data_IF_782519773618
#
_entry.id   IF_782519773618
#
_cell.length_a   1.000
_cell.length_b   1.000
_cell.length_c   1.000
_cell.angle_alpha   90.00
_cell.angle_beta   90.00
_cell.angle_gamma   90.00
#
_symmetry.space_group_name_H-M   'P 1'
#
loop_
_entity.id
_entity.type
_entity.pdbx_description
1 polymer ?
#
# COMPACT_ATOMS: atom_id res chain seq x y z
N UNK A 1 19.77 4.02 -28.86
CA UNK A 1 18.38 5.38 -28.79
C UNK A 1 17.64 4.66 -28.46
N UNK A 2 17.50 4.41 -26.97
CA UNK A 2 15.97 3.77 -26.36
C UNK A 2 15.43 4.76 -25.68
N UNK A 3 14.03 4.64 -25.76
CA UNK A 3 12.89 5.40 -24.84
C UNK A 3 12.54 4.11 -24.55
N UNK A 4 12.83 3.79 -22.67
CA UNK A 4 12.11 3.35 -21.70
C UNK A 4 10.86 4.21 -21.72
N UNK A 5 9.33 4.11 -22.20
CA UNK A 5 8.10 4.17 -21.76
C UNK A 5 7.60 4.07 -20.41
N UNK A 6 7.79 4.08 -19.90
CA UNK A 6 7.60 3.32 -18.16
C UNK A 6 6.49 4.74 -17.63
N UNK A 7 5.26 4.36 -18.02
CA UNK A 7 3.96 4.39 -17.62
C UNK A 7 2.69 3.39 -18.34
N UNK A 8 2.41 2.09 -17.40
CA UNK A 8 2.20 0.71 -17.55
C UNK A 8 0.71 1.43 -17.50
N UNK A 9 -0.25 1.09 -18.83
CA UNK A 9 -1.35 0.90 -18.96
C UNK A 9 -2.23 0.32 -17.94
N UNK A 10 -2.73 0.96 -16.58
CA UNK A 10 -3.71 0.85 -16.13
C UNK A 10 -4.89 0.50 -17.17
N UNK A 11 -5.42 -0.93 -16.68
CA UNK A 11 -6.56 -1.53 -17.47
C UNK A 11 -8.05 -0.20 -17.25
N UNK A 12 -8.49 -0.09 -18.47
CA UNK A 12 -10.10 0.36 -19.01
C UNK A 12 -10.25 -0.17 -17.75
N UNK A 13 -11.35 0.91 -16.90
CA UNK A 13 -12.01 0.90 -16.35
C UNK A 13 -12.99 2.80 -16.71
N UNK A 14 -13.38 2.68 -17.63
CA UNK A 14 -13.85 3.96 -17.80
C UNK A 14 -14.51 4.95 -16.59
N UNK A 15 -13.42 5.88 -16.66
CA UNK A 15 -13.55 6.98 -15.99
C UNK A 15 -14.19 7.96 -16.99
N UNK A 16 -15.59 8.41 -16.55
CA UNK A 16 -16.03 8.83 -17.38
C UNK A 16 -15.89 10.12 -16.44
N UNK A 17 -15.46 11.61 -16.72
CA UNK A 17 -15.16 12.60 -16.12
C UNK A 17 -16.31 13.38 -16.46
N UNK A 18 -17.10 13.83 -14.97
CA UNK A 18 -18.01 15.04 -14.55
C UNK A 18 -19.47 14.00 -14.08
N UNK A 19 -19.73 13.50 -13.16
CA UNK A 19 -20.61 13.60 -12.21
C UNK A 19 -20.44 13.39 -10.88
N UNK A 20 -21.60 13.98 -10.30
CA UNK A 20 -21.94 13.50 -8.99
C UNK A 20 -21.91 12.39 -8.71
N UNK A 21 -21.42 11.77 -8.05
CA UNK A 21 -21.53 10.45 -7.50
C UNK A 21 -22.26 10.18 -6.75
N UNK A 22 -23.57 10.20 -7.07
CA UNK A 22 -24.92 9.10 -5.69
C UNK A 22 -24.53 8.15 -5.44
N UNK A 23 -23.72 7.79 -4.02
CA UNK A 23 -23.59 6.67 -3.58
C UNK A 23 -24.46 5.82 -3.84
N UNK A 24 -23.74 4.73 -4.92
CA UNK A 24 -24.01 3.71 -5.07
C UNK A 24 -23.92 2.91 -4.32
N UNK A 25 -24.90 1.83 -3.54
CA UNK A 25 -25.23 0.93 -2.88
C UNK A 25 -23.72 -0.12 -3.12
N UNK A 26 -22.39 0.52 -2.15
CA UNK A 26 -21.46 -0.51 -1.78
C UNK A 26 -21.52 -0.85 -0.68
N UNK A 27 -20.86 -2.06 -1.09
CA UNK A 27 -21.13 -3.02 0.28
C UNK A 27 -19.58 -3.02 0.14
N UNK A 28 -18.87 -3.02 1.87
CA UNK A 28 -17.75 -2.82 2.30
C UNK A 28 -17.91 -3.68 3.32
N UNK A 29 -16.58 -5.02 3.05
CA UNK A 29 -16.87 -5.82 4.32
C UNK A 29 -18.33 -6.72 5.06
N UNK A 30 -19.00 -6.42 4.09
CA UNK A 30 -20.40 -7.43 3.90
C UNK A 30 -21.01 -6.00 5.14
N UNK A 31 -20.48 -4.78 5.14
CA UNK A 31 -21.81 -3.60 5.72
C UNK A 31 -21.96 -2.68 4.70
N UNK A 32 -23.75 -2.49 4.70
CA UNK A 32 -24.13 -1.68 3.74
C UNK A 32 -23.89 -0.27 4.12
N UNK A 33 -23.53 0.24 3.22
CA UNK A 33 -23.12 1.96 3.61
C UNK A 33 -24.17 2.64 3.55
N UNK A 34 -25.07 2.35 3.25
CA UNK A 34 -26.66 3.07 2.70
C UNK A 34 -27.10 2.87 4.10
N UNK A 35 -27.61 2.07 4.69
CA UNK A 35 -28.21 1.93 5.84
C UNK A 35 -27.61 1.98 7.36
N UNK A 36 -26.12 2.96 7.23
CA UNK A 36 -25.13 3.33 8.57
C UNK A 36 -26.52 4.07 9.36
N UNK A 37 -26.30 4.20 10.36
CA UNK A 37 -26.96 4.76 11.56
C UNK A 37 -26.34 6.03 11.60
N UNK A 38 -26.66 7.40 11.50
CA UNK A 38 -26.96 8.66 12.13
C UNK A 38 -26.82 9.03 13.43
N UNK A 39 -25.97 9.24 14.35
CA UNK A 39 -25.77 9.85 15.61
C UNK A 39 -25.90 11.52 15.77
N UNK A 40 -27.13 11.75 16.58
CA UNK A 40 -26.98 13.54 16.85
C UNK A 40 -26.31 13.75 17.73
N UNK A 41 -25.55 14.73 18.23
CA UNK A 41 -24.35 15.19 19.19
C UNK A 41 -24.96 14.77 20.50
N UNK A 42 -26.01 14.62 20.48
CA UNK A 42 -27.14 15.15 22.46
C UNK A 42 -26.34 13.16 22.72
N UNK A 43 -26.96 11.90 21.36
CA UNK A 43 -26.91 11.05 21.14
C UNK A 43 -25.14 10.25 21.94
N UNK A 44 -24.93 11.73 20.70
CA UNK A 44 -23.01 11.19 21.27
C UNK A 44 -22.45 10.74 22.59
N UNK A 45 -22.95 12.23 23.01
CA UNK A 45 -22.63 12.44 24.85
C UNK A 45 -23.36 11.85 25.57
N UNK A 46 -24.32 11.01 25.69
CA UNK A 46 -24.83 9.80 26.24
C UNK A 46 -24.21 8.97 26.07
N UNK A 47 -24.17 8.47 25.14
CA UNK A 47 -23.33 7.24 24.56
C UNK A 47 -21.55 7.21 25.46
N UNK A 48 -20.98 8.27 25.19
CA UNK A 48 -20.01 8.23 25.52
C UNK A 48 -19.65 8.61 27.16
N UNK A 49 -20.45 8.42 27.72
CA UNK A 49 -20.62 8.61 29.11
C UNK A 49 -21.05 7.48 29.70
N UNK A 50 -21.98 6.63 28.99
CA UNK A 50 -22.32 5.32 28.88
C UNK A 50 -21.43 4.15 29.03
N UNK A 51 -20.57 4.83 28.10
CA UNK A 51 -18.89 3.83 27.79
C UNK A 51 -18.12 4.49 28.73
N UNK A 52 -17.72 5.27 29.13
CA UNK A 52 -17.01 5.11 30.67
C UNK A 52 -17.54 4.52 31.64
N UNK A 53 -18.59 4.53 31.67
CA UNK A 53 -19.43 3.42 32.69
C UNK A 53 -19.27 1.58 32.59
N UNK A 54 -18.57 1.92 31.28
CA UNK A 54 -18.59 0.33 30.99
C UNK A 54 -19.66 -0.45 30.15
N UNK A 55 -20.11 0.26 29.90
CA UNK A 55 -21.82 -0.37 28.65
C UNK A 55 -20.77 -0.88 27.37
N UNK A 56 -21.21 -2.23 27.10
CA UNK A 56 -20.51 -3.10 25.62
C UNK A 56 -21.28 -2.51 24.60
N UNK A 57 -22.92 -2.20 25.04
CA UNK A 57 -23.70 -1.91 24.17
C UNK A 57 -23.98 -1.07 23.54
N UNK A 58 -23.51 0.32 24.47
CA UNK A 58 -23.79 1.81 24.13
C UNK A 58 -22.34 2.14 23.23
N UNK A 59 -20.99 1.31 23.59
CA UNK A 59 -19.86 1.24 22.47
C UNK A 59 -20.22 0.41 21.59
N UNK A 60 -20.25 -0.11 21.08
CA UNK A 60 -21.12 -1.30 19.84
C UNK A 60 -21.94 -0.10 18.99
N UNK A 61 -23.22 0.50 19.82
CA UNK A 61 -23.67 1.70 19.24
C UNK A 61 -22.90 2.46 18.54
N UNK A 62 -22.01 3.02 19.03
CA UNK A 62 -21.23 4.25 19.38
C UNK A 62 -20.39 4.01 18.11
N UNK A 63 -19.85 2.42 17.93
CA UNK A 63 -18.72 2.49 17.22
C UNK A 63 -19.58 2.56 15.00
N UNK A 64 -20.98 1.75 15.56
CA UNK A 64 -21.73 1.65 14.28
C UNK A 64 -22.56 3.19 13.72
N UNK A 65 -22.53 4.04 14.56
CA UNK A 65 -22.64 5.67 13.93
C UNK A 65 -22.14 6.45 13.30
N UNK A 66 -20.65 5.91 13.95
CA UNK A 66 -19.37 6.66 13.13
C UNK A 66 -18.76 5.70 12.27
N UNK A 67 -18.90 4.68 11.74
CA UNK A 67 -18.81 4.21 10.17
C UNK A 67 -18.34 5.02 9.08
N UNK A 68 -19.84 6.16 8.75
CA UNK A 68 -19.74 7.03 7.88
C UNK A 68 -18.55 7.54 8.21
N UNK A 69 -18.20 8.41 9.20
CA UNK A 69 -16.91 9.00 9.60
C UNK A 69 -15.54 7.79 9.02
N UNK A 70 -15.52 7.01 9.45
CA UNK A 70 -14.64 6.44 9.06
C UNK A 70 -14.24 6.34 7.01
N UNK A 71 -15.51 6.06 6.28
CA UNK A 71 -15.96 6.09 4.96
C UNK A 71 -15.02 7.27 4.56
N UNK A 72 -15.58 8.13 5.20
CA UNK A 72 -15.09 9.59 4.75
C UNK A 72 -14.09 9.75 4.43
N UNK A 73 -13.11 8.93 5.21
CA UNK A 73 -11.29 9.48 5.80
C UNK A 73 -11.27 8.64 4.74
N UNK A 74 -11.01 7.26 4.65
CA UNK A 74 -10.55 6.49 4.05
C UNK A 74 -10.63 6.61 2.40
N UNK A 75 -11.57 7.14 2.03
CA UNK A 75 -11.81 7.71 0.33
C UNK A 75 -10.73 8.48 0.02
N UNK A 76 -10.16 8.96 0.95
CA UNK A 76 -8.71 9.79 0.42
C UNK A 76 -7.58 8.77 0.05
N UNK A 77 -7.75 7.37 0.43
CA UNK A 77 -6.87 6.74 0.03
C UNK A 77 -6.61 5.59 -0.93
N UNK A 78 -8.13 5.58 -2.04
CA UNK A 78 -8.54 4.32 -2.52
C UNK A 78 -7.50 4.75 -3.80
N UNK A 79 -6.87 5.89 -4.18
CA UNK A 79 -6.01 5.81 -4.95
C UNK A 79 -4.90 5.56 -5.23
N UNK A 80 -4.26 4.62 -4.04
CA UNK A 80 -2.94 4.00 -3.13
C UNK A 80 -2.88 2.54 -4.04
N UNK A 81 -3.49 1.90 -4.84
CA UNK A 81 -3.88 0.89 -5.34
C UNK A 81 -4.38 -0.41 -4.04
N UNK A 82 -4.54 -0.25 -3.27
CA UNK A 82 -4.93 -0.95 -1.81
C UNK A 82 -6.39 -1.24 -1.73
N UNK A 83 -6.58 -2.50 -1.14
CA UNK A 83 -8.06 -3.07 -1.04
C UNK A 83 -8.73 -2.10 -0.14
N UNK A 84 -10.22 -1.54 -0.89
CA UNK A 84 -11.55 -0.55 -0.27
C UNK A 84 -11.76 -1.31 1.42
N UNK A 85 -11.61 -2.55 1.17
CA UNK A 85 -12.01 -3.23 3.08
C UNK A 85 -11.01 -3.14 3.85
N UNK A 86 -9.68 -3.64 3.37
CA UNK A 86 -8.23 -3.38 4.49
C UNK A 86 -8.41 -1.92 5.13
N UNK A 87 -8.47 -0.88 3.93
CA UNK A 87 -8.31 0.55 4.06
C UNK A 87 -9.38 1.02 5.48
N UNK A 88 -10.80 0.29 5.52
CA UNK A 88 -11.95 -0.16 6.09
C UNK A 88 -12.08 -0.62 7.43
N UNK A 89 -11.73 -1.46 7.33
CA UNK A 89 -10.74 -2.35 8.68
C UNK A 89 -10.16 -1.82 10.03
N UNK A 90 -8.83 -1.16 8.85
CA UNK A 90 -7.66 -0.14 9.57
C UNK A 90 -8.32 0.84 10.01
N UNK A 91 -9.18 1.72 8.94
CA UNK A 91 -10.00 3.24 10.08
C UNK A 91 -10.55 2.61 10.95
N UNK A 92 -11.73 1.49 10.64
CA UNK A 92 -12.15 1.20 11.79
C UNK A 92 -11.25 0.98 13.48
N UNK A 93 -9.99 0.85 13.27
CA UNK A 93 -9.02 0.16 14.77
C UNK A 93 -9.11 0.86 14.52
N UNK A 94 -8.53 2.35 14.19
CA UNK A 94 -8.41 3.54 14.42
C UNK A 94 -9.76 4.97 15.45
N UNK A 95 -10.62 4.28 14.56
CA UNK A 95 -11.70 4.70 15.04
C UNK A 95 -11.78 3.89 16.39
N UNK A 96 -12.01 2.99 16.66
CA UNK A 96 -11.49 2.48 18.14
C UNK A 96 -10.48 2.92 19.17
N UNK A 97 -9.85 3.08 18.50
CA UNK A 97 -8.73 3.39 19.36
C UNK A 97 -8.67 4.82 19.62
N UNK A 98 -9.46 5.72 18.91
CA UNK A 98 -9.80 7.05 19.41
C UNK A 98 -11.28 6.90 20.50
N UNK A 99 -12.17 6.27 20.26
CA UNK A 99 -13.19 6.06 21.10
C UNK A 99 -12.66 5.75 22.79
N UNK A 100 -11.63 4.77 22.31
CA UNK A 100 -10.99 4.39 23.91
C UNK A 100 -10.31 5.25 24.49
N UNK A 101 -9.60 6.25 24.00
CA UNK A 101 -8.73 7.40 24.14
C UNK A 101 -9.22 8.79 24.29
N UNK A 102 -10.88 8.88 24.05
CA UNK A 102 -10.80 10.07 23.99
C UNK A 102 -11.43 10.82 25.12
N UNK A 103 -11.23 11.67 25.39
CA UNK A 103 -12.04 12.73 26.70
C UNK A 103 -12.60 13.51 26.57
N UNK A 104 -13.89 13.27 27.17
CA UNK A 104 -15.00 14.47 27.29
C UNK A 104 -14.99 15.72 27.66
N UNK A 105 -13.33 15.95 28.67
CA UNK A 105 -13.30 17.28 29.12
C UNK A 105 -12.74 18.09 28.32
N UNK A 106 -12.30 17.64 27.17
CA UNK A 106 -11.63 18.81 26.50
C UNK A 106 -12.05 19.60 25.61
N UNK A 107 -14.08 19.26 25.44
CA UNK A 107 -14.70 20.23 24.72
C UNK A 107 -14.40 20.63 23.56
N UNK A 108 -13.84 19.10 23.11
CA UNK A 108 -13.48 19.12 20.90
C UNK A 108 -14.70 17.58 20.81
N UNK A 109 -14.87 18.41 19.20
CA UNK A 109 -15.65 17.36 19.20
C UNK A 109 -15.35 16.20 18.67
N UNK A 110 -15.73 14.91 19.06
CA UNK A 110 -15.41 13.58 18.84
C UNK A 110 -14.67 13.64 17.56
N UNK A 111 -15.52 13.93 16.41
CA UNK A 111 -14.90 13.72 14.85
C UNK A 111 -13.80 14.74 14.67
N UNK A 112 -13.08 15.87 15.13
CA UNK A 112 -12.17 16.64 15.61
C UNK A 112 -11.38 15.62 16.03
N UNK A 113 -11.19 14.78 17.01
CA UNK A 113 -10.33 13.71 17.38
C UNK A 113 -9.83 12.67 16.63
N UNK A 114 -11.19 11.68 15.97
CA UNK A 114 -11.01 10.83 15.88
C UNK A 114 -10.96 10.74 14.25
N UNK A 115 -10.59 11.63 13.58
CA UNK A 115 -10.16 11.62 11.60
C UNK A 115 -9.33 12.03 11.54
N UNK A 116 -8.15 12.96 13.04
CA UNK A 116 -6.28 12.14 12.84
C UNK A 116 -5.92 10.98 13.22
N UNK A 117 -6.61 10.34 14.35
CA UNK A 117 -6.56 8.79 15.08
C UNK A 117 -6.79 8.14 13.38
N UNK A 118 -7.36 7.97 13.03
CA UNK A 118 -8.02 7.38 11.84
C UNK A 118 -7.06 7.63 10.99
N UNK A 119 -6.60 8.36 10.51
CA UNK A 119 -5.32 8.56 9.48
C UNK A 119 -4.35 8.34 10.04
N UNK A 120 -3.72 8.58 11.23
CA UNK A 120 -2.66 7.96 11.60
C UNK A 120 -2.34 6.09 11.48
N UNK A 121 -3.52 5.99 11.76
CA UNK A 121 -3.70 4.64 11.60
C UNK A 121 -3.87 3.81 9.86
N UNK A 122 -4.18 4.59 9.06
CA UNK A 122 -4.29 3.87 7.64
C UNK A 122 -2.99 4.53 7.29
N UNK A 123 -2.23 5.54 7.85
CA UNK A 123 -0.82 6.03 7.10
C UNK A 123 0.12 4.92 7.63
N UNK A 124 -0.01 4.29 8.80
CA UNK A 124 0.59 3.77 9.34
C UNK A 124 0.72 2.55 8.67
N UNK A 125 -0.62 1.81 8.31
CA UNK A 125 -0.36 0.28 7.57
C UNK A 125 0.01 0.62 6.14
N UNK A 126 -0.39 1.37 5.10
CA UNK A 126 0.08 1.89 4.13
C UNK A 126 1.83 1.74 4.06
N UNK A 127 2.55 2.25 5.09
CA UNK A 127 3.96 2.30 5.18
C UNK A 127 4.41 1.41 5.50
N UNK A 128 3.94 0.44 6.67
CA UNK A 128 3.83 -1.03 7.19
C UNK A 128 3.78 -2.58 5.84
N UNK A 129 2.82 -2.46 5.13
CA UNK A 129 1.88 -3.37 4.33
C UNK A 129 2.55 -3.35 3.46
N UNK A 130 3.97 -2.97 2.70
CA UNK A 130 4.91 -3.31 1.63
C UNK A 130 5.41 -5.15 1.74
N UNK A 131 5.33 -5.84 0.67
CA UNK A 131 6.13 -7.46 0.30
C UNK A 131 7.58 -7.21 0.61
N UNK A 132 8.24 -6.42 0.22
CA UNK A 132 9.62 -6.17 1.48
C UNK A 132 9.86 -4.98 2.10
N UNK A 133 10.56 -5.47 3.35
CA UNK A 133 10.61 -4.61 4.27
C UNK A 133 11.78 -3.18 3.84
N UNK A 134 11.67 -2.44 3.82
CA UNK A 134 12.82 -0.70 3.38
C UNK A 134 12.60 -0.38 4.61
N UNK A 135 13.75 0.20 5.05
CA UNK A 135 14.40 0.80 6.10
C UNK A 135 13.67 2.21 5.95
N UNK A 136 13.13 2.95 7.58
CA UNK A 136 12.78 4.30 7.25
C UNK A 136 13.59 5.36 6.64
N UNK A 137 15.08 4.90 6.66
CA UNK A 137 15.72 6.23 6.35
C UNK A 137 15.84 5.80 4.51
N UNK A 138 16.33 5.18 4.13
CA UNK A 138 15.84 4.63 2.61
C UNK A 138 14.76 5.18 1.81
N UNK A 139 13.86 4.78 2.34
CA UNK A 139 12.13 5.44 2.16
C UNK A 139 12.13 6.92 2.16
N UNK A 140 12.53 7.42 3.19
CA UNK A 140 12.46 8.67 3.09
C UNK A 140 13.68 9.62 2.48
N UNK A 141 14.37 9.06 1.96
CA UNK A 141 15.61 9.27 0.90
C UNK A 141 14.64 9.11 -0.33
N UNK A 142 14.36 8.10 -0.59
CA UNK A 142 13.67 7.89 -1.53
C UNK A 142 12.34 9.28 -1.70
N UNK A 143 11.66 9.58 -0.95
CA UNK A 143 10.37 10.61 -1.19
C UNK A 143 11.06 11.77 -1.70
N UNK A 144 12.35 12.29 -0.61
CA UNK A 144 13.03 13.51 -1.10
C UNK A 144 13.09 13.30 -2.37
N UNK A 145 13.51 12.28 -2.68
CA UNK A 145 14.30 12.47 -4.22
C UNK A 145 13.26 12.54 -4.99
N UNK A 146 12.13 12.17 -5.03
CA UNK A 146 10.43 11.89 -6.22
C UNK A 146 10.21 13.26 -6.04
N UNK A 147 9.93 13.62 -5.00
CA UNK A 147 9.77 15.85 -4.81
C UNK A 147 10.76 16.33 -5.54
N UNK A 148 12.00 16.61 -5.09
CA UNK A 148 12.96 16.99 -6.00
C UNK A 148 12.91 17.14 -7.43
N UNK A 149 12.93 15.47 -7.85
CA UNK A 149 12.10 14.91 -9.47
C UNK A 149 11.50 15.75 -10.31
N UNK A 150 10.24 16.07 -8.98
CA UNK A 150 8.58 16.73 -9.39
C UNK A 150 9.63 18.15 -9.64
N UNK A 151 9.91 18.55 -8.39
CA UNK A 151 10.75 19.98 -8.76
C UNK A 151 11.37 20.33 -9.63
N UNK A 152 12.73 19.81 -9.97
CA UNK A 152 13.21 19.92 -11.10
C UNK A 152 12.89 19.97 -12.48
N UNK A 153 11.71 18.96 -12.76
CA UNK A 153 10.80 19.00 -13.57
C UNK A 153 9.66 20.22 -14.23
N UNK A 154 9.18 20.61 -13.40
CA UNK A 154 9.00 21.86 -13.28
C UNK A 154 9.22 22.97 -13.13
N UNK A 155 10.89 22.92 -12.89
CA UNK A 155 11.69 24.03 -13.16
C UNK A 155 12.35 24.23 -14.41
N UNK A 156 12.90 23.21 -14.84
CA UNK A 156 14.24 22.91 -16.18
C UNK A 156 13.25 22.02 -17.15
N UNK A 157 11.77 21.96 -17.20
CA UNK A 157 11.19 21.17 -18.34
C UNK A 157 11.61 20.01 -18.62
N UNK A 158 12.50 19.03 -17.93
CA UNK A 158 13.44 18.10 -18.04
C UNK A 158 13.53 17.51 -16.44
N UNK A 159 14.26 15.83 -17.01
CA UNK A 159 14.59 14.82 -16.15
C UNK A 159 15.91 15.65 -15.35
N UNK A 160 15.91 15.49 -13.88
CA UNK A 160 17.50 15.41 -13.32
C UNK A 160 18.24 14.37 -13.72
N UNK A 161 19.51 13.91 -13.56
CA UNK A 161 20.58 13.03 -13.17
C UNK A 161 20.66 12.96 -12.00
N UNK A 162 21.35 11.53 -12.00
CA UNK A 162 21.12 11.29 -10.64
C UNK A 162 22.77 11.80 -10.38
N UNK A 163 23.69 12.76 -11.14
CA UNK A 163 24.97 13.24 -10.22
C UNK A 163 23.91 14.77 -9.80
N UNK A 164 22.91 15.31 -10.48
CA UNK A 164 22.17 16.73 -10.34
C UNK A 164 21.53 16.21 -9.15
N UNK A 165 20.86 15.00 -8.54
CA UNK A 165 19.92 14.91 -7.24
C UNK A 165 21.14 14.83 -6.03
N UNK A 166 22.26 14.21 -6.26
CA UNK A 166 23.33 13.67 -5.65
C UNK A 166 23.85 15.03 -5.20
N UNK A 167 23.85 16.53 -5.67
CA UNK A 167 24.48 17.12 -5.77
C UNK A 167 23.52 17.99 -4.57
N UNK A 168 22.00 18.04 -4.89
CA UNK A 168 20.79 18.84 -4.26
C UNK A 168 20.69 18.31 -2.73
N UNK A 169 20.35 16.42 -3.17
CA UNK A 169 20.53 16.51 -1.46
C UNK A 169 21.26 15.46 -0.93
N UNK A 170 22.78 16.50 -1.45
CA UNK A 170 23.98 15.93 -0.43
C UNK A 170 24.13 14.99 -0.26
N UNK A 171 23.80 13.57 -1.22
CA UNK A 171 24.09 12.41 -0.65
C UNK A 171 24.41 11.53 -2.08
N UNK A 172 25.18 10.53 -1.95
CA UNK A 172 25.94 9.83 -2.89
C UNK A 172 25.13 9.02 -4.16
N UNK A 173 25.60 8.89 -4.79
CA UNK A 173 25.19 8.01 -6.30
C UNK A 173 24.14 7.16 -5.82
N UNK A 174 25.18 6.46 -5.48
CA UNK A 174 24.82 5.08 -5.10
C UNK A 174 23.72 4.77 -3.41
N UNK A 175 23.92 5.71 -3.24
CA UNK A 175 22.70 5.99 -1.88
C UNK A 175 21.06 6.26 -2.68
N UNK A 176 21.37 7.51 -3.87
CA UNK A 176 20.46 7.68 -4.56
C UNK A 176 19.57 6.37 -5.38
N UNK A 177 20.73 5.50 -5.94
CA UNK A 177 20.45 4.35 -6.81
C UNK A 177 19.83 3.39 -6.44
N UNK A 178 20.40 3.10 -4.76
CA UNK A 178 19.62 2.07 -3.88
C UNK A 178 18.02 2.23 -3.40
N UNK A 179 17.95 3.53 -2.97
CA UNK A 179 16.77 4.06 -2.39
C UNK A 179 15.77 3.96 -4.02
N UNK A 180 16.02 4.46 -4.90
CA UNK A 180 14.96 4.36 -6.09
C UNK A 180 14.44 3.01 -6.31
N UNK A 181 15.73 1.93 -6.23
CA UNK A 181 15.13 0.55 -6.36
C UNK A 181 14.46 -0.45 -4.84
N UNK A 182 14.42 0.11 -4.02
CA UNK A 182 14.24 -0.52 -2.69
C UNK A 182 12.57 0.33 -2.69
N UNK A 183 11.97 1.47 -3.68
CA UNK A 183 10.65 1.26 -3.62
C UNK A 183 9.75 0.65 -4.61
N UNK A 184 10.40 -0.11 -5.73
CA UNK A 184 10.04 -0.63 -6.42
C UNK A 184 9.42 -1.79 -6.12
N UNK A 185 7.93 -1.41 -6.53
CA UNK A 185 6.96 -2.85 -6.45
C UNK A 185 7.56 -3.96 -6.91
N UNK A 186 7.10 -5.20 -6.49
CA UNK A 186 7.36 -6.37 -6.58
C UNK A 186 6.65 -6.58 -8.00
N UNK A 187 7.23 -7.36 -9.04
CA UNK A 187 6.22 -7.67 -9.83
C UNK A 187 5.98 -9.26 -10.31
N UNK A 188 4.56 -9.60 -10.09
CA UNK A 188 4.29 -11.09 -9.96
C UNK A 188 4.74 -11.82 -11.24
N UNK A 189 5.53 -12.76 -10.94
CA UNK A 189 6.07 -14.40 -11.63
C UNK A 189 5.07 -14.80 -12.64
N UNK A 190 3.90 -14.28 -12.38
CA UNK A 190 2.48 -15.44 -13.08
C UNK A 190 2.15 -14.13 -14.13
N UNK A 191 2.54 -12.63 -13.93
CA UNK A 191 2.16 -11.87 -15.12
C UNK A 191 2.99 -12.52 -16.23
N UNK A 192 2.15 -12.05 -17.33
CA UNK A 192 2.49 -12.21 -19.14
C UNK A 192 3.12 -11.58 -19.15
N UNK A 193 4.96 -11.81 -19.77
CA UNK A 193 5.39 -11.24 -20.75
C UNK A 193 5.15 -10.15 -21.88
N UNK A 194 4.09 -10.80 -22.47
CA UNK A 194 3.88 -9.58 -23.77
C UNK A 194 2.22 -9.49 -23.39
N UNK A 195 2.12 -8.08 -23.99
CA UNK A 195 0.84 -8.01 -23.16
C UNK A 195 -0.26 -8.39 -24.60
N UNK A 196 0.44 -8.63 -25.40
CA UNK A 196 -0.37 -9.34 -26.96
C UNK A 196 -0.33 -11.30 -26.46
N UNK A 197 -1.67 -11.80 -26.28
CA UNK A 197 -2.65 -13.00 -25.51
C UNK A 197 -2.31 -14.48 -26.80
N UNK A 198 -0.65 -14.08 -27.14
CA UNK A 198 -1.00 -15.21 -28.40
C UNK A 198 0.24 -16.01 -27.65
N UNK A 199 1.02 -15.42 -26.88
CA UNK A 199 1.79 -16.63 -26.21
C UNK A 199 1.56 -16.44 -24.43
N UNK A 200 1.28 -17.69 -23.93
CA UNK A 200 1.01 -17.63 -22.37
C UNK A 200 2.32 -18.15 -22.04
N UNK A 201 3.07 -16.96 -21.87
CA UNK A 201 4.67 -16.94 -21.02
C UNK A 201 4.57 -16.11 -20.41
N UNK A 202 4.66 -16.70 -19.22
CA UNK A 202 4.91 -15.92 -17.64
C UNK A 202 6.11 -15.54 -17.42
N UNK A 203 6.47 -14.05 -16.48
CA UNK A 203 7.85 -14.07 -16.19
C UNK A 203 8.72 -14.92 -15.52
N UNK A 204 7.67 -16.52 -14.97
CA UNK A 204 8.35 -17.24 -14.13
C UNK A 204 9.19 -18.37 -15.40
N UNK A 205 8.57 -18.38 -16.41
CA UNK A 205 8.93 -19.11 -17.87
C UNK A 205 10.55 -18.66 -18.25
N UNK A 206 10.66 -17.55 -17.57
CA UNK A 206 12.19 -16.86 -18.29
C UNK A 206 13.23 -17.02 -17.62
N UNK A 207 13.13 -17.14 -16.12
CA UNK A 207 14.06 -17.23 -15.31
C UNK A 207 14.70 -18.86 -15.04
N UNK A 208 15.76 -18.74 -15.66
CA UNK A 208 16.77 -20.09 -15.80
C UNK A 208 16.93 -20.46 -14.72
N UNK A 209 17.21 -21.82 -14.38
CA UNK A 209 17.27 -22.39 -12.63
C UNK A 209 19.12 -22.78 -12.86
N UNK A 210 19.85 -21.78 -12.58
CA UNK A 210 20.99 -21.47 -12.44
C UNK A 210 21.39 -23.21 -11.75
N UNK A 211 20.80 -23.88 -10.69
CA UNK A 211 21.44 -24.98 -9.94
C UNK A 211 21.67 -26.05 -11.00
N UNK A 212 20.51 -26.34 -12.00
CA UNK A 212 19.94 -27.34 -12.46
C UNK A 212 20.79 -27.06 -14.05
N UNK A 213 21.51 -26.54 -14.57
CA UNK A 213 22.15 -26.12 -15.83
C UNK A 213 22.63 -27.72 -16.30
N UNK A 214 22.56 -28.04 -17.59
CA UNK A 214 23.40 -29.38 -18.89
C UNK A 214 24.70 -29.76 -18.08
N UNK A 215 25.25 -28.57 -18.05
CA UNK A 215 26.88 -29.04 -17.21
C UNK A 215 27.04 -29.23 -15.90
N UNK A 216 25.86 -29.11 -14.98
CA UNK A 216 25.93 -29.64 -13.42
C UNK A 216 25.59 -30.79 -13.45
N UNK A 217 24.17 -31.47 -14.76
CA UNK A 217 23.53 -32.86 -15.17
C UNK A 217 25.09 -33.66 -15.19
N UNK A 218 25.66 -33.60 -16.52
CA UNK A 218 26.57 -34.01 -17.25
C UNK A 218 27.71 -34.19 -16.12
N UNK A 219 28.41 -33.49 -15.30
CA UNK A 219 28.71 -33.85 -14.17
C UNK A 219 29.00 -34.64 -13.11
N UNK A 220 27.56 -34.28 -12.90
CA UNK A 220 27.43 -35.40 -11.32
C UNK A 220 26.70 -36.96 -12.35
N UNK A 221 26.28 -36.83 -13.21
CA UNK A 221 26.64 -38.33 -13.72
C UNK A 221 28.24 -38.90 -13.80
N UNK A 222 28.89 -37.86 -14.94
CA UNK A 222 30.33 -38.50 -14.74
C UNK A 222 31.19 -39.20 -13.42
N UNK A 223 30.41 -38.02 -11.99
CA UNK A 223 31.21 -38.52 -10.77
C UNK A 223 30.52 -40.03 -10.37
N UNK A 224 29.36 -39.84 -10.46
CA UNK A 224 28.72 -41.24 -10.51
C UNK A 224 28.98 -42.46 -11.00
N UNK A 225 29.36 -42.35 -12.42
CA UNK A 225 29.75 -43.71 -12.84
C UNK A 225 31.52 -43.81 -12.42
N UNK A 226 31.97 -42.62 -12.45
CA UNK A 226 33.48 -42.75 -11.92
C UNK A 226 33.43 -43.69 -10.42
N UNK A 227 32.58 -43.34 -10.10
CA UNK A 227 32.51 -43.75 -7.96
C UNK A 227 31.79 -45.52 -8.43
N UNK A 228 31.27 -45.58 -9.66
CA UNK A 228 30.55 -47.05 -9.30
C UNK A 228 31.87 -48.23 -10.01
N UNK A 229 33.08 -47.29 -10.31
CA UNK A 229 34.35 -48.14 -10.97
C UNK A 229 35.04 -48.27 -9.99
N UNK A 230 34.84 -47.39 -8.92
CA UNK A 230 35.68 -47.74 -7.73
C UNK A 230 35.32 -48.97 -6.87
N UNK A 231 36.36 -49.68 -6.89
CA UNK A 231 36.25 -51.36 -5.67
C UNK A 231 36.15 -50.65 -4.39
N UNK A 232 34.96 -51.28 -3.82
CA UNK A 232 35.26 -51.22 -2.22
C UNK A 232 36.38 -52.01 -1.69
N UNK A 233 37.18 -50.83 -0.79
CA UNK A 233 38.01 -50.94 0.05
C UNK A 233 38.07 -50.82 1.39
#
# INVERSE_FOLDING_TARGET
MYKPSFFGNTRNSKFQKGGFFLINKVEICGVDTSKLPILSNEEKIELLNEIRKGNKEARTKFINGNLRLVLSVIRRFFSKGENADDLFQIGCVGLIKAIDNFEIEQNVQFSTYAVPMIIGEVKRYLRDNNSIRVSRSIRELAYKISAEKDRFLKEKEREPTVEELANILEVTKEEIVMSLDAIQMPISLQDPVSGNNVDNINIEDQISDKRNSDTHWAETITIIEAMKKLNDK
#
